data_IF_612157909633
#
_entry.id   IF_612157909633
#
_cell.length_a   1.000
_cell.length_b   1.000
_cell.length_c   1.000
_cell.angle_alpha   90.00
_cell.angle_beta   90.00
_cell.angle_gamma   90.00
#
_symmetry.space_group_name_H-M   'P 1'
#
loop_
_entity.id
_entity.type
_entity.pdbx_description
1 polymer ?
#
# COMPACT_ATOMS: atom_id res chain seq x y z
N UNK A 1 -14.38 31.76 -29.51
CA UNK A 1 -14.32 32.36 -28.22
C UNK A 1 -13.74 30.90 -27.52
N UNK A 2 -12.61 31.43 -26.78
CA UNK A 2 -11.40 30.19 -26.70
C UNK A 2 -11.72 29.94 -25.02
N UNK A 3 -12.38 29.18 -24.21
CA UNK A 3 -12.61 29.21 -22.59
C UNK A 3 -11.24 29.14 -22.39
N UNK A 4 -11.01 29.49 -21.24
CA UNK A 4 -9.62 29.21 -21.09
C UNK A 4 -9.23 28.02 -20.19
N UNK A 5 -8.55 26.82 -20.48
CA UNK A 5 -8.06 25.84 -20.56
C UNK A 5 -8.12 25.83 -18.24
N UNK A 6 -7.73 27.08 -17.80
CA UNK A 6 -7.35 27.16 -16.40
C UNK A 6 -8.70 26.94 -15.79
N UNK A 7 -10.03 26.95 -16.66
CA UNK A 7 -11.51 26.63 -15.56
C UNK A 7 -11.77 25.01 -15.30
N UNK A 8 -11.10 24.23 -16.97
CA UNK A 8 -11.71 23.05 -16.19
C UNK A 8 -10.89 22.26 -15.43
N UNK A 9 -9.72 23.03 -14.52
CA UNK A 9 -8.97 22.17 -13.41
C UNK A 9 -9.68 22.06 -12.64
N UNK A 10 -10.92 23.09 -12.09
CA UNK A 10 -11.20 23.46 -10.91
C UNK A 10 -12.39 22.10 -10.83
N UNK A 11 -12.96 21.76 -11.74
CA UNK A 11 -14.25 20.78 -11.75
C UNK A 11 -13.92 18.89 -11.64
N UNK A 12 -12.71 18.71 -11.76
CA UNK A 12 -12.10 17.39 -12.26
C UNK A 12 -12.44 16.59 -12.87
N UNK A 13 -12.69 17.41 -13.92
CA UNK A 13 -13.54 16.36 -15.05
C UNK A 13 -12.68 16.49 -16.17
N UNK A 14 -11.98 15.91 -16.40
CA UNK A 14 -11.67 15.26 -17.77
C UNK A 14 -10.77 13.87 -18.10
N UNK A 15 -11.49 12.98 -18.08
CA UNK A 15 -11.33 11.64 -19.29
C UNK A 15 -9.90 11.43 -19.56
N UNK A 16 -9.05 10.64 -18.74
CA UNK A 16 -7.74 10.01 -19.82
C UNK A 16 -8.22 8.56 -20.08
N UNK A 17 -9.68 7.63 -20.52
CA UNK A 17 -9.89 6.93 -21.37
C UNK A 17 -8.63 7.18 -22.79
N UNK A 18 -7.35 6.72 -22.94
CA UNK A 18 -6.68 5.97 -23.94
C UNK A 18 -5.54 5.59 -23.33
N UNK A 19 -5.57 4.26 -22.44
CA UNK A 19 -4.52 3.55 -22.97
C UNK A 19 -5.19 2.00 -22.93
N UNK A 20 -5.58 1.49 -23.70
CA UNK A 20 -5.44 0.44 -24.25
C UNK A 20 -4.07 -0.62 -23.96
N UNK A 21 -3.63 -1.38 -23.07
CA UNK A 21 -2.10 -1.70 -22.67
C UNK A 21 -1.82 -1.44 -21.71
N UNK A 22 -2.05 -1.61 -20.68
CA UNK A 22 -1.39 -2.07 -19.29
C UNK A 22 -2.46 -1.91 -18.36
N UNK A 23 -2.77 -3.98 -17.83
CA UNK A 23 -3.21 -3.65 -16.48
C UNK A 23 -3.20 -3.07 -15.36
N UNK A 24 -3.67 -1.48 -15.19
CA UNK A 24 -3.08 -0.79 -13.89
C UNK A 24 -3.71 -1.03 -12.78
N UNK A 25 -2.54 -1.92 -12.18
CA UNK A 25 -3.40 -2.18 -10.35
C UNK A 25 -3.52 -1.00 -9.81
N UNK A 26 -4.72 -1.06 -9.10
CA UNK A 26 -5.32 0.17 -8.19
C UNK A 26 -5.26 -0.66 -6.54
N UNK A 27 -4.93 0.46 -6.04
CA UNK A 27 -4.84 0.01 -4.45
C UNK A 27 -6.27 -0.17 -4.61
N UNK A 28 -6.41 -1.14 -3.63
CA UNK A 28 -7.29 -1.66 -3.07
C UNK A 28 -7.51 -1.74 -1.42
N UNK A 29 -6.34 -2.29 -0.82
CA UNK A 29 -6.11 -2.03 0.55
C UNK A 29 -5.50 -1.45 1.03
N UNK A 30 -5.32 -0.61 2.43
CA UNK A 30 -4.20 -0.31 2.77
C UNK A 30 -4.07 0.01 4.43
N UNK A 31 -3.37 -0.93 5.40
CA UNK A 31 -3.58 -0.73 6.64
C UNK A 31 -1.77 -0.55 7.43
N UNK A 32 -1.84 0.07 8.20
CA UNK A 32 -0.78 0.73 9.03
C UNK A 32 -1.10 0.13 10.46
N UNK A 33 0.50 -0.10 11.05
CA UNK A 33 0.22 -1.15 12.21
C UNK A 33 1.74 -0.74 13.03
N UNK A 34 1.60 -0.52 14.89
CA UNK A 34 2.57 -0.16 15.21
C UNK A 34 2.94 1.15 15.71
N UNK A 35 4.08 1.77 16.34
CA UNK A 35 5.06 2.68 16.84
C UNK A 35 5.96 2.96 16.78
N UNK A 36 6.84 2.46 17.83
CA UNK A 36 8.43 2.51 17.15
C UNK A 36 8.80 1.50 15.99
N UNK A 37 8.27 0.35 15.98
CA UNK A 37 8.53 -0.42 14.88
C UNK A 37 6.99 0.15 14.23
N UNK A 38 7.00 0.53 12.77
CA UNK A 38 6.07 0.74 11.43
C UNK A 38 6.33 -0.36 11.12
N UNK A 39 4.91 -1.13 10.84
CA UNK A 39 4.52 -2.20 9.46
C UNK A 39 3.80 -1.92 8.65
N UNK A 40 3.82 -1.60 7.74
CA UNK A 40 2.51 -1.27 6.68
C UNK A 40 2.53 -2.34 5.13
N UNK A 41 0.99 -2.81 5.18
CA UNK A 41 1.04 -3.62 3.63
C UNK A 41 -0.25 -2.62 2.90
N UNK A 42 0.27 -2.69 1.98
CA UNK A 42 -0.37 -1.29 0.87
C UNK A 42 -0.64 -3.16 -0.45
N UNK A 43 -2.03 -3.22 -0.69
CA UNK A 43 -2.16 -3.88 -1.76
C UNK A 43 -3.15 -3.88 -3.05
N UNK A 44 -2.95 -3.79 -4.16
CA UNK A 44 -3.13 -3.22 -5.45
C UNK A 44 -3.92 -4.46 -6.19
N UNK A 45 -4.76 -4.32 -6.75
CA UNK A 45 -5.41 -5.25 -7.91
C UNK A 45 -5.76 -4.75 -9.09
N UNK A 46 -5.70 -5.56 -10.08
CA UNK A 46 -6.09 -4.93 -11.39
C UNK A 46 -7.70 -5.53 -11.78
N UNK A 47 -7.98 -6.41 -10.57
CA UNK A 47 -9.42 -7.18 -10.43
C UNK A 47 -9.10 -8.82 -11.00
N UNK A 48 -7.96 -9.49 -10.68
CA UNK A 48 -7.38 -10.92 -11.06
C UNK A 48 -6.44 -10.96 -9.89
N UNK A 49 -5.29 -9.90 -10.68
CA UNK A 49 -4.45 -10.16 -10.17
C UNK A 49 -3.69 -9.47 -8.69
N UNK A 50 -2.96 -9.34 -7.72
CA UNK A 50 -2.61 -9.26 -6.68
C UNK A 50 -1.02 -8.68 -6.56
N UNK A 51 -0.83 -7.26 -5.62
CA UNK A 51 0.37 -6.98 -5.32
C UNK A 51 0.41 -6.33 -3.99
N UNK A 52 1.12 -7.55 -3.28
CA UNK A 52 0.97 -6.92 -2.26
C UNK A 52 2.48 -6.10 -1.86
N UNK A 53 2.57 -5.01 -1.31
CA UNK A 53 3.58 -3.80 -0.84
C UNK A 53 4.06 -3.71 0.71
N UNK A 54 5.16 -4.52 0.93
CA UNK A 54 5.30 -4.42 2.60
C UNK A 54 6.34 -3.70 2.89
N UNK A 55 6.26 -2.58 3.82
CA UNK A 55 6.89 -1.54 4.36
C UNK A 55 7.35 -1.47 5.89
N UNK A 56 8.26 -2.13 6.13
CA UNK A 56 8.44 -2.00 8.01
C UNK A 56 9.51 -1.30 8.10
N UNK A 57 9.36 0.20 8.43
CA UNK A 57 10.10 0.61 9.18
C UNK A 57 10.67 1.00 10.29
N UNK A 58 12.28 1.43 11.17
CA UNK A 58 12.18 1.62 12.97
C UNK A 58 12.41 2.81 12.87
N UNK A 59 12.41 3.26 14.12
CA UNK A 59 13.25 4.62 14.45
C UNK A 59 14.80 4.07 14.65
N UNK A 60 16.13 5.30 14.56
CA UNK A 60 17.05 5.04 15.01
C UNK A 60 16.82 5.32 16.80
N UNK A 61 17.98 4.89 17.95
CA UNK A 61 17.70 5.17 19.05
C UNK A 61 19.38 6.11 19.35
N UNK A 62 19.04 7.47 19.19
CA UNK A 62 20.21 8.22 19.10
C UNK A 62 20.99 8.15 20.63
N UNK A 63 22.36 8.49 20.89
CA UNK A 63 22.50 8.34 22.14
C UNK A 63 22.41 9.34 22.94
N UNK A 64 22.55 9.35 24.43
CA UNK A 64 22.43 10.61 25.23
C UNK A 64 23.35 11.42 24.66
N UNK A 65 24.46 11.78 24.31
CA UNK A 65 25.34 12.67 23.58
C UNK A 65 25.05 13.04 22.49
N UNK A 66 24.14 12.41 21.82
CA UNK A 66 23.94 13.01 20.06
C UNK A 66 22.32 13.32 20.61
N UNK A 67 21.55 13.13 21.33
CA UNK A 67 20.34 13.78 21.99
C UNK A 67 20.62 15.46 22.13
N UNK A 68 21.85 15.50 22.89
CA UNK A 68 22.30 16.85 23.67
C UNK A 68 22.78 17.34 22.93
N UNK A 69 23.62 16.89 21.35
CA UNK A 69 23.57 17.79 20.23
C UNK A 69 22.55 17.61 19.13
N UNK A 70 21.13 17.98 19.95
CA UNK A 70 19.97 17.98 18.98
C UNK A 70 19.36 16.91 17.94
N UNK A 71 20.55 15.61 17.83
CA UNK A 71 20.07 14.35 16.79
C UNK A 71 19.10 13.59 16.96
N UNK A 72 17.54 13.87 16.70
CA UNK A 72 16.39 13.53 16.60
C UNK A 72 16.74 11.97 16.05
N UNK A 73 15.84 11.04 16.59
CA UNK A 73 15.51 9.75 15.91
C UNK A 73 14.64 10.20 14.97
N UNK A 74 15.32 9.14 13.93
CA UNK A 74 14.99 8.79 12.48
C UNK A 74 14.71 7.55 11.89
N UNK A 75 13.50 7.84 10.57
CA UNK A 75 12.97 6.69 10.20
C UNK A 75 13.63 5.75 9.56
N UNK A 76 14.14 4.65 9.69
CA UNK A 76 15.08 3.45 8.95
C UNK A 76 14.21 2.58 8.18
N UNK A 77 14.55 2.37 7.20
CA UNK A 77 13.64 0.89 6.61
C UNK A 77 14.26 -0.11 6.54
N UNK A 78 13.25 -1.24 7.34
CA UNK A 78 14.12 -2.86 7.51
C UNK A 78 13.74 -3.18 6.64
N UNK A 79 12.54 -3.12 6.05
CA UNK A 79 12.17 -3.87 5.20
C UNK A 79 11.34 -3.31 3.98
N UNK A 80 11.31 -3.38 2.84
CA UNK A 80 10.27 -2.75 1.73
C UNK A 80 10.48 -3.60 0.57
N UNK A 81 9.04 -4.71 0.28
CA UNK A 81 9.10 -6.03 -0.52
C UNK A 81 7.85 -5.93 -0.89
N UNK A 82 7.83 -6.59 -2.43
CA UNK A 82 6.61 -6.66 -2.73
C UNK A 82 6.49 -8.27 -3.19
N UNK A 83 5.01 -8.82 -3.51
CA UNK A 83 5.11 -10.00 -3.97
C UNK A 83 3.49 -10.43 -4.71
N UNK A 84 3.83 -10.64 -5.73
CA UNK A 84 2.64 -10.89 -6.95
C UNK A 84 1.96 -12.38 -6.59
N UNK A 85 1.29 -11.97 -6.76
CA UNK A 85 0.24 -13.38 -7.13
C UNK A 85 -1.00 -13.30 -7.66
N UNK A 86 -1.06 -14.55 -8.49
CA UNK A 86 -2.11 -14.50 -10.22
C UNK A 86 -3.21 -14.17 -9.60
N UNK A 87 -3.76 -14.95 -8.30
CA UNK A 87 -5.09 -14.61 -8.23
C UNK A 87 -5.22 -15.12 -6.82
N UNK A 88 -6.56 -15.08 -6.11
CA UNK A 88 -6.78 -15.18 -4.54
C UNK A 88 -6.58 -16.25 -4.19
N UNK A 89 -6.45 -17.24 -4.61
CA UNK A 89 -6.08 -18.98 -4.14
C UNK A 89 -4.63 -18.80 -3.82
N UNK A 90 -4.20 -18.64 -5.14
CA UNK A 90 -2.50 -18.31 -4.79
C UNK A 90 -1.80 -17.47 -4.10
N UNK A 91 -2.52 -16.42 -3.54
CA UNK A 91 -2.57 -15.37 -2.32
C UNK A 91 -2.48 -16.39 -1.01
N UNK A 92 -3.28 -16.86 -0.71
CA UNK A 92 -4.09 -17.98 0.12
C UNK A 92 -3.17 -19.03 0.43
N UNK A 93 -2.94 -19.83 -0.52
CA UNK A 93 -1.58 -21.14 -0.28
C UNK A 93 -1.04 -20.64 0.33
N UNK A 94 0.25 -19.14 0.36
CA UNK A 94 1.50 -18.70 0.56
C UNK A 94 1.40 -17.58 1.78
N UNK A 95 0.47 -17.16 1.88
CA UNK A 95 0.31 -16.34 3.59
C UNK A 95 0.89 -16.60 4.39
N UNK A 96 1.10 -18.20 4.95
CA UNK A 96 1.91 -18.61 5.78
C UNK A 96 3.71 -18.15 5.77
N UNK A 97 4.37 -18.14 4.73
CA UNK A 97 5.35 -17.61 4.46
C UNK A 97 5.81 -16.17 4.47
N UNK A 98 4.53 -15.67 4.96
CA UNK A 98 4.32 -13.67 4.07
C UNK A 98 4.97 -13.06 5.24
N UNK A 99 5.31 -11.93 5.00
CA UNK A 99 5.57 -10.90 6.28
C UNK A 99 4.18 -10.54 6.52
N UNK A 100 3.80 -10.17 7.63
CA UNK A 100 2.90 -9.46 8.38
C UNK A 100 1.64 -10.26 7.71
N UNK A 101 1.65 -11.86 8.07
CA UNK A 101 0.73 -12.68 7.71
C UNK A 101 -1.07 -12.03 8.32
N UNK A 102 -1.14 -11.32 9.77
CA UNK A 102 -1.77 -10.86 10.33
C UNK A 102 -2.91 -9.94 9.83
N UNK A 103 -2.02 -9.21 9.16
CA UNK A 103 -2.23 -8.26 8.19
C UNK A 103 -3.16 -8.29 6.54
N UNK A 104 -2.22 -9.75 6.00
CA UNK A 104 -2.91 -10.30 5.21
C UNK A 104 -4.14 -10.78 5.25
N UNK A 105 -4.05 -11.46 6.62
CA UNK A 105 -5.59 -12.19 6.93
C UNK A 105 -6.63 -11.13 7.03
N UNK A 106 -6.31 -9.98 7.79
CA UNK A 106 -7.51 -9.25 7.55
C UNK A 106 -7.93 -8.69 6.57
N UNK A 107 -6.81 -8.37 5.82
CA UNK A 107 -7.14 -8.00 4.44
C UNK A 107 -7.81 -8.86 3.23
N UNK A 108 -8.22 -10.16 3.17
CA UNK A 108 -9.04 -10.88 2.81
C UNK A 108 -9.80 -11.05 3.89
N UNK A 109 -10.09 -10.97 4.77
CA UNK A 109 -11.65 -11.06 5.80
C UNK A 109 -12.73 -9.73 4.95
N UNK A 110 -11.83 -8.63 5.19
CA UNK A 110 -12.47 -7.73 4.25
C UNK A 110 -12.74 -7.47 2.76
N UNK A 111 -11.74 -8.04 2.19
CA UNK A 111 -12.42 -8.30 0.54
C UNK A 111 -13.18 -9.47 0.48
N UNK A 112 -13.70 -10.09 1.27
CA UNK A 112 -14.33 -11.56 1.24
C UNK A 112 -15.71 -10.90 1.47
N UNK A 113 -16.09 -10.07 2.41
CA UNK A 113 -16.79 -9.21 3.03
C UNK A 113 -17.63 -8.69 1.89
N UNK A 114 -16.79 -7.67 1.48
CA UNK A 114 -17.30 -6.86 0.46
C UNK A 114 -17.89 -7.35 -0.91
N UNK A 115 -17.40 -8.13 -1.01
CA UNK A 115 -17.62 -9.94 -2.20
C UNK A 115 -19.06 -10.06 -1.92
N UNK A 116 -19.63 -10.56 -1.06
CA UNK A 116 -21.03 -11.18 -0.61
C UNK A 116 -21.93 -10.21 -0.11
N UNK A 117 -21.71 -9.00 -0.53
CA UNK A 117 -22.81 -7.86 -0.59
C UNK A 117 -23.36 -7.14 -2.08
N UNK A 118 -22.83 -8.04 -3.09
CA UNK A 118 -23.20 -7.33 -4.30
C UNK A 118 -23.93 -8.81 -4.78
#
# INVERSE_FOLDING_TARGET
>A
MVGDKRELKRYGIFSNEMSLGKNKMNQIYHRKAGGKLRKMLTVYSDGEKFKLSFLIMDRTDPTRSEKAKGIKPKRIILMDKAFFFDNMEDLRLNIKHMPLSEMIVDFIKIFTANKNEK
#
